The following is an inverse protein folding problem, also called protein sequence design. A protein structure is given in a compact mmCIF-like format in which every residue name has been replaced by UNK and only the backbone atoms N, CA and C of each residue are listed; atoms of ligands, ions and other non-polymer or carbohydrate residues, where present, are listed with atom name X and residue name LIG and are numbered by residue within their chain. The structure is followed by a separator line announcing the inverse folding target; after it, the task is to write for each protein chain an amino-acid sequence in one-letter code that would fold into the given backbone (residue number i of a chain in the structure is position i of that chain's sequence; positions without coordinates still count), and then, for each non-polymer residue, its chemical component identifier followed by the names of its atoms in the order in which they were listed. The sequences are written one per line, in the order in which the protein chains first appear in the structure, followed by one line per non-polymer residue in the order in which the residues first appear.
data_IF_756055783916
#
_entry.id   IF_756055783916
#
_cell.length_a   1.000
_cell.length_b   1.000
_cell.length_c   1.000
_cell.angle_alpha   90.00
_cell.angle_beta   90.00
_cell.angle_gamma   90.00
#
_symmetry.space_group_name_H-M   'P 1'
#
loop_
_entity.id
_entity.type
_entity.pdbx_description
1 polymer ?
#
# COMPACT_ATOMS: atom_id res chain seq x y z
N UNK A 1 -0.24 -27.41 -6.56
CA UNK A 1 -0.23 -26.57 -7.18
C UNK A 1 -1.48 -25.45 -7.27
N UNK A 2 -2.68 -26.33 -7.61
CA UNK A 2 -3.78 -24.87 -7.37
C UNK A 2 -4.14 -24.61 -6.25
N UNK A 3 -4.36 -25.42 -5.28
CA UNK A 3 -4.98 -25.01 -4.18
C UNK A 3 -4.02 -24.09 -3.32
N UNK A 4 -2.89 -23.88 -3.76
CA UNK A 4 -2.21 -22.86 -3.02
C UNK A 4 -1.98 -21.44 -3.75
N UNK A 5 -2.61 -21.79 -4.93
CA UNK A 5 -2.71 -20.04 -5.90
C UNK A 5 -3.87 -19.68 -5.54
N UNK A 6 -5.29 -20.67 -5.40
CA UNK A 6 -6.24 -20.12 -5.16
C UNK A 6 -6.51 -19.42 -3.65
N UNK A 7 -5.51 -19.85 -2.57
CA UNK A 7 -5.17 -19.14 -1.08
C UNK A 7 -4.76 -17.93 -1.40
N UNK A 8 -3.59 -17.71 -2.21
CA UNK A 8 -2.88 -16.67 -2.05
C UNK A 8 -4.07 -15.52 -3.10
N UNK A 9 -4.60 -15.88 -3.99
CA UNK A 9 -5.58 -15.15 -4.77
C UNK A 9 -7.06 -14.55 -3.79
N UNK A 10 -7.45 -15.45 -3.03
CA UNK A 10 -8.50 -15.23 -1.68
C UNK A 10 -7.83 -14.18 -0.62
N UNK A 11 -6.31 -14.00 -0.09
CA UNK A 11 -5.69 -13.39 0.48
C UNK A 11 -5.47 -12.30 -0.22
N UNK A 12 -5.11 -11.73 -1.66
CA UNK A 12 -5.11 -10.55 -2.55
C UNK A 12 -6.44 -10.08 -2.15
N UNK A 13 -7.87 -11.04 -2.77
CA UNK A 13 -9.25 -10.52 -2.24
C UNK A 13 -9.62 -9.72 -0.47
N UNK A 14 -9.08 -10.28 0.08
CA UNK A 14 -9.08 -9.55 1.24
C UNK A 14 -8.06 -8.26 1.18
N UNK A 15 -7.07 -8.63 0.72
CA UNK A 15 -6.18 -7.46 1.13
C UNK A 15 -7.03 -6.22 0.10
N UNK A 16 -7.59 -6.53 -0.69
CA UNK A 16 -8.11 -5.31 -1.48
C UNK A 16 -9.61 -4.85 -0.10
N UNK A 17 -10.29 -5.38 0.18
CA UNK A 17 -11.05 -5.28 1.14
C UNK A 17 -10.45 -4.28 2.37
N UNK A 18 -9.20 -4.87 2.80
CA UNK A 18 -8.87 -4.40 4.06
C UNK A 18 -8.27 -2.55 3.22
N UNK A 19 -8.21 -2.48 2.22
CA UNK A 19 -7.40 -1.18 1.77
C UNK A 19 -8.68 -0.13 1.78
N UNK A 20 -9.38 -0.81 0.90
CA UNK A 20 -10.98 -0.18 0.97
C UNK A 20 -11.41 0.04 2.33
N UNK A 21 -11.80 -0.37 2.82
CA UNK A 21 -12.16 -0.40 4.17
C UNK A 21 -11.59 0.37 5.15
N UNK A 22 -10.20 -0.10 5.30
CA UNK A 22 -9.23 1.15 5.94
C UNK A 22 -8.99 2.51 5.24
N UNK A 23 -8.90 2.73 4.33
CA UNK A 23 -8.91 3.61 3.48
C UNK A 23 -10.19 4.63 4.12
N UNK A 24 -11.39 4.12 3.79
CA UNK A 24 -12.22 5.11 4.00
C UNK A 24 -12.60 5.01 5.74
N UNK A 25 -12.64 4.09 6.61
CA UNK A 25 -12.75 4.41 8.32
C UNK A 25 -11.64 5.77 8.51
N UNK A 26 -10.12 6.02 7.74
CA UNK A 26 -9.11 6.89 8.46
C UNK A 26 -9.72 8.28 7.44
N UNK A 27 -9.83 8.39 6.40
CA UNK A 27 -10.83 9.08 5.57
C UNK A 27 -12.22 9.77 6.68
N UNK A 28 -12.59 8.92 6.81
CA UNK A 28 -14.05 8.75 7.49
C UNK A 28 -14.12 10.07 8.91
N UNK A 29 -12.84 9.31 9.68
CA UNK A 29 -12.49 9.89 10.90
C UNK A 29 -11.58 11.01 10.84
N UNK A 30 -11.32 11.85 9.45
CA UNK A 30 -9.97 12.96 9.05
C UNK A 30 -8.91 12.64 10.05
N UNK A 31 -8.63 11.52 10.21
CA UNK A 31 -6.66 11.38 10.82
C UNK A 31 -5.65 12.19 9.56
N UNK A 32 -4.85 13.04 9.96
CA UNK A 32 -4.51 13.87 8.97
C UNK A 32 -3.22 12.67 8.70
N UNK A 33 -2.64 12.94 7.92
CA UNK A 33 -1.47 12.45 7.66
C UNK A 33 -1.77 10.88 7.40
N UNK A 34 -2.57 10.43 7.68
CA UNK A 34 -3.02 8.80 7.76
C UNK A 34 -3.48 8.07 6.77
N UNK A 35 -3.63 7.23 5.87
CA UNK A 35 -4.17 6.51 4.92
C UNK A 35 -4.72 4.87 5.15
N UNK A 36 -3.81 4.44 4.51
CA UNK A 36 -4.04 2.97 5.36
C UNK A 36 -4.56 1.82 3.99
N UNK A 37 -4.56 2.82 2.73
CA UNK A 37 -4.88 2.65 1.74
C UNK A 37 -4.28 1.89 0.79
N UNK A 38 -3.30 0.97 1.60
CA UNK A 38 -1.69 0.32 0.37
C UNK A 38 -1.33 -0.75 1.39
N UNK A 39 -1.87 -0.53 3.07
CA UNK A 39 -1.77 -1.93 3.57
C UNK A 39 -1.79 -3.01 3.52
N UNK A 40 -2.78 -3.77 2.69
CA UNK A 40 -2.47 -4.78 2.09
C UNK A 40 -1.76 -5.10 0.41
N UNK A 41 -1.34 -4.11 0.35
CA UNK A 41 -1.08 -3.84 -1.14
C UNK A 41 0.55 -4.46 -0.14
N UNK A 42 0.98 -3.42 0.33
CA UNK A 42 2.43 -3.86 1.03
C UNK A 42 2.05 -5.23 1.12
N UNK A 43 1.46 -5.85 2.46
CA UNK A 43 1.45 -7.05 2.91
C UNK A 43 1.55 -8.16 1.63
N UNK A 44 0.40 -8.26 0.85
CA UNK A 44 0.90 -9.10 -0.59
C UNK A 44 2.17 -9.16 -1.12
N UNK A 45 2.66 -7.97 -1.38
CA UNK A 45 4.39 -7.21 -2.33
C UNK A 45 4.80 -7.81 -1.21
N UNK A 46 5.22 -7.84 0.30
CA UNK A 46 6.20 -8.53 1.14
C UNK A 46 5.82 -9.90 1.25
N UNK A 47 4.87 -10.50 1.14
CA UNK A 47 4.54 -12.11 1.12
C UNK A 47 4.81 -12.89 0.08
N UNK A 48 4.27 -12.06 -0.95
CA UNK A 48 4.00 -12.98 -2.16
C UNK A 48 4.61 -12.78 -3.22
N UNK A 49 5.17 -11.15 -3.71
CA UNK A 49 5.78 -10.91 -4.49
C UNK A 49 5.20 -10.08 -5.17
N UNK A 50 5.75 -9.39 -6.48
CA UNK A 50 5.35 -8.30 -7.22
C UNK A 50 3.83 -8.31 -7.91
N UNK A 51 3.98 -9.70 -8.75
CA UNK A 51 2.66 -9.90 -9.74
C UNK A 51 1.38 -10.12 -8.76
N UNK A 52 1.65 -10.63 -7.44
CA UNK A 52 0.01 -10.24 -6.53
C UNK A 52 0.23 -9.05 -6.03
N UNK A 53 1.13 -8.78 -5.86
CA UNK A 53 0.77 -7.01 -4.78
C UNK A 53 0.38 -5.77 -6.27
N UNK A 54 1.08 -6.21 -7.43
CA UNK A 54 0.54 -5.25 -8.17
C UNK A 54 -1.09 -5.74 -8.55
N UNK A 55 -1.60 -6.84 -8.57
CA UNK A 55 -3.07 -7.30 -9.31
C UNK A 55 -3.83 -6.79 -7.60
N UNK A 56 -3.16 -6.52 -6.44
CA UNK A 56 -4.32 -6.48 -5.27
C UNK A 56 -4.45 -4.80 -5.43
N UNK A 57 -3.11 -3.97 -5.60
CA UNK A 57 -2.98 -2.71 -5.65
C UNK A 57 -3.58 -1.74 -7.12
N UNK A 58 -3.63 -2.51 -7.94
CA UNK A 58 -4.30 -2.26 -9.33
C UNK A 58 -6.02 -2.63 -8.74
N UNK A 59 -6.38 -3.56 -8.33
CA UNK A 59 -8.34 -4.22 -8.29
C UNK A 59 -8.36 -3.00 -7.59
N UNK A 60 -7.67 -2.88 -6.38
CA UNK A 60 -8.31 -1.71 -5.10
C UNK A 60 -8.60 -0.74 -6.09
N UNK A 61 -7.80 0.15 -6.59
CA UNK A 61 -8.09 1.49 -7.01
C UNK A 61 -9.41 1.24 -8.05
N UNK A 62 -9.23 -0.13 -8.86
CA UNK A 62 -10.57 0.24 -9.90
C UNK A 62 -11.81 -0.61 -9.03
N UNK A 63 -11.94 -1.22 -8.24
CA UNK A 63 -12.86 -0.46 -6.88
C UNK A 63 -13.15 0.20 -6.53
N UNK A 64 -12.19 1.17 -6.45
CA UNK A 64 -12.69 2.91 -5.59
C UNK A 64 -13.19 3.23 -7.16
N UNK A 65 -12.42 3.37 -8.07
CA UNK A 65 -13.11 3.92 -9.13
C UNK A 65 -14.45 3.64 -9.76
N UNK A 66 -14.92 2.19 -9.10
CA UNK A 66 -15.84 1.92 -9.78
C UNK A 66 -17.37 2.61 -8.50
N UNK A 67 -17.11 2.26 -6.96
CA UNK A 67 -17.75 2.53 -6.26
C UNK A 67 -17.49 3.97 -5.39
N UNK A 68 -16.62 4.69 -5.85
CA UNK A 68 -16.19 5.74 -4.90
C UNK A 68 -15.90 6.96 -6.43
N UNK A 69 -15.73 6.43 -7.53
CA UNK A 69 -15.99 7.55 -8.80
C UNK A 69 -14.56 7.28 -9.32
N UNK A 70 -14.44 7.52 -11.13
CA UNK A 70 -13.55 6.99 -11.80
C UNK A 70 -12.45 7.54 -11.73
N UNK A 71 -12.18 8.79 -10.88
CA UNK A 71 -10.74 9.85 -10.66
C UNK A 71 -9.91 8.74 -9.81
N UNK A 72 -10.54 7.67 -8.89
CA UNK A 72 -9.48 7.20 -8.42
C UNK A 72 -8.61 5.86 -8.74
N UNK A 73 -9.18 5.87 -10.58
CA UNK A 73 -8.75 4.73 -11.39
C UNK A 73 -7.43 4.73 -11.78
N UNK A 74 -6.80 6.19 -12.04
CA UNK A 74 -5.44 6.92 -12.35
C UNK A 74 -4.42 6.32 -11.10
N UNK A 75 -4.81 6.15 -10.20
CA UNK A 75 -3.86 6.22 -8.50
C UNK A 75 -3.76 4.51 -8.75
N UNK A 76 -4.62 3.22 -9.81
CA UNK A 76 -3.83 2.31 -9.89
C UNK A 76 -2.21 2.25 -10.17
N UNK A 77 -1.51 3.36 -10.43
CA UNK A 77 -0.56 3.87 -11.31
C UNK A 77 0.54 3.69 -9.99
N UNK A 78 -0.02 4.78 -9.02
CA UNK A 78 0.62 4.69 -7.56
C UNK A 78 0.34 3.27 -6.94
N UNK A 79 -0.41 2.38 -6.65
CA UNK A 79 -0.44 1.16 -5.90
C UNK A 79 0.20 0.12 -6.56
N UNK A 80 0.66 0.39 -8.21
CA UNK A 80 1.29 -0.67 -8.72
C UNK A 80 3.00 -0.34 -8.20
N UNK A 81 3.25 1.04 -8.57
CA UNK A 81 4.48 1.34 -7.97
C UNK A 81 4.97 0.97 -6.24
N UNK A 82 3.51 1.24 -5.48
CA UNK A 82 3.94 0.73 -3.98
C UNK A 82 4.46 -0.83 -4.12
N UNK A 83 3.77 -1.41 -4.61
CA UNK A 83 3.74 -2.80 -5.18
C UNK A 83 5.32 -3.56 -5.44
N UNK A 84 5.90 -2.75 -6.57
CA UNK A 84 6.98 -2.91 -6.88
C UNK A 84 7.97 -2.50 -6.51
N UNK A 85 7.88 -1.64 -5.57
CA UNK A 85 8.61 -0.76 -4.52
C UNK A 85 9.19 -2.07 -3.58
N UNK A 86 8.20 -2.48 -2.74
CA UNK A 86 7.98 -2.89 -1.80
C UNK A 86 8.79 -4.66 -2.00
N UNK A 87 8.57 -5.03 -3.23
CA UNK A 87 9.04 -6.46 -3.68
C UNK A 87 10.56 -6.33 -4.09
N UNK A 88 10.51 -4.84 -4.55
CA UNK A 88 12.29 -5.01 -5.02
C UNK A 88 12.88 -4.94 -3.29
N UNK A 89 12.82 -4.38 -2.49
CA UNK A 89 13.09 -3.87 -1.11
C UNK A 89 13.29 -5.64 -0.47
N UNK A 90 12.08 -6.78 -0.22
CA UNK A 90 11.59 -7.58 -0.36
C UNK A 90 13.02 -8.69 -0.97
N UNK A 91 13.43 -8.20 -2.22
CA UNK A 91 14.37 -8.77 -3.25
C UNK A 91 15.84 -8.53 -2.52
N UNK A 92 15.89 -7.79 -2.14
CA UNK A 92 17.16 -6.95 -1.90
C UNK A 92 17.54 -7.83 -0.03
N UNK A 93 16.72 -7.63 0.37
CA UNK A 93 16.73 -8.44 1.63
C UNK A 93 16.36 -10.16 1.79
N UNK A 94 17.11 -10.72 0.85
CA UNK A 94 16.81 -12.22 0.56
C UNK A 94 15.34 -13.38 0.92
N UNK A 95 14.24 -11.77 0.40
CA UNK A 95 13.13 -12.60 0.33
C UNK A 95 12.44 -12.35 1.52
N UNK A 96 13.18 -11.69 3.04
CA UNK A 96 12.35 -10.94 3.94
C UNK A 96 12.02 -10.11 3.92
N UNK A 97 11.37 -9.67 5.07
CA UNK A 97 10.73 -7.89 5.06
C UNK A 97 10.74 -7.87 6.80
N UNK A 98 12.11 -7.86 7.25
CA UNK A 98 12.31 -7.20 8.50
C UNK A 98 12.23 -5.61 8.89
N UNK A 99 12.15 -5.47 10.43
CA UNK A 99 12.09 -3.82 10.23
C UNK A 99 13.11 -2.70 9.53
N UNK A 100 14.31 -3.31 9.51
CA UNK A 100 14.97 -2.34 8.84
C UNK A 100 14.78 -2.02 7.30
N UNK A 101 14.49 -3.62 6.48
CA UNK A 101 13.48 -3.12 5.10
C UNK A 101 12.18 -2.87 4.69
N UNK A 102 11.59 -2.28 6.19
CA UNK A 102 10.48 -2.23 6.17
C UNK A 102 10.11 -0.65 6.33
N UNK A 103 11.18 0.07 6.69
CA UNK A 103 11.69 1.55 7.35
C UNK A 103 12.15 1.85 5.84
N UNK A 104 12.73 1.39 5.35
CA UNK A 104 13.75 1.79 4.04
C UNK A 104 12.85 1.73 2.96
N UNK A 105 11.96 0.77 2.72
CA UNK A 105 10.34 0.76 1.82
C UNK A 105 9.69 1.89 2.09
N UNK A 106 9.25 2.36 3.53
CA UNK A 106 8.21 3.66 3.63
C UNK A 106 8.67 4.82 3.52
N UNK A 107 10.13 5.40 3.60
CA UNK A 107 10.82 5.90 3.26
C UNK A 107 10.78 6.43 1.64
N UNK A 108 11.37 5.09 0.88
CA UNK A 108 11.01 5.09 -0.66
C UNK A 108 9.58 5.58 -0.93
N UNK A 109 8.59 4.78 -0.21
CA UNK A 109 7.47 5.18 -1.42
C UNK A 109 6.88 6.40 -0.59
N UNK A 110 7.58 6.94 0.34
CA UNK A 110 7.19 7.90 0.51
C UNK A 110 7.77 9.18 -0.68
N UNK A 111 8.48 8.96 -0.97
CA UNK A 111 8.67 10.06 -2.46
C UNK A 111 8.34 9.80 -3.58
N UNK A 112 8.90 8.27 -3.87
CA UNK A 112 7.97 7.27 -5.28
C UNK A 112 6.42 7.45 -5.59
N UNK A 113 5.45 7.49 -4.19
CA UNK A 113 4.18 7.47 -4.44
C UNK A 113 4.17 9.12 -5.08
N UNK A 114 4.29 9.78 -3.98
CA UNK A 114 4.16 11.34 -4.50
C UNK A 114 4.57 11.42 -5.79
N UNK A 115 5.78 11.73 -6.39
CA UNK A 115 6.43 11.65 -7.78
C UNK A 115 5.09 11.29 -9.04
N UNK A 116 4.75 10.53 -8.61
CA UNK A 116 3.65 9.68 -9.45
C UNK A 116 2.11 10.38 -9.09
N UNK A 117 1.89 10.20 -7.99
CA UNK A 117 0.29 10.70 -7.34
C UNK A 117 0.29 12.22 -7.48
N UNK A 118 1.39 12.95 -7.53
CA UNK A 118 0.96 14.71 -7.30
C UNK A 118 0.30 15.42 -9.05
N UNK A 119 1.47 14.70 -10.03
CA UNK A 119 0.26 15.04 -11.21
C UNK A 119 -0.97 14.29 -11.37
N UNK A 120 -0.96 13.71 -10.93
CA UNK A 120 -2.35 12.65 -11.09
C UNK A 120 -3.26 13.32 -10.42
N UNK A 121 -2.79 14.23 -9.17
CA UNK A 121 -4.05 15.30 -8.16
C UNK A 121 -4.04 16.67 -8.85
N UNK A 122 -2.72 17.03 -9.88
CA UNK A 122 -3.00 18.56 -10.24
C UNK A 122 -3.76 18.33 -11.69
N UNK A 123 -3.68 16.97 -12.28
CA UNK A 123 -4.42 16.91 -13.52
C UNK A 123 -6.18 16.72 -13.11
N UNK A 124 -6.36 16.10 -12.28
CA UNK A 124 -7.72 15.57 -12.02
C UNK A 124 -8.71 16.63 -10.99
N UNK A 125 -7.58 17.07 -10.25
CA UNK A 125 -7.81 18.09 -9.30
C UNK A 125 -7.53 19.14 -8.48
N UNK A 126 -7.04 20.02 -9.56
CA UNK A 126 -5.70 21.27 -9.47
C UNK A 126 -4.97 21.11 -8.26
N UNK A 127 -4.97 20.48 -8.19
CA UNK A 127 -3.73 19.79 -6.44
C UNK A 127 -4.87 19.56 -4.94
N UNK A 128 -5.48 20.25 -5.20
CA UNK A 128 -6.09 19.56 -3.60
C UNK A 128 -7.13 18.63 -3.49
N UNK A 129 -7.32 17.49 -3.29
CA UNK A 129 -8.19 16.45 -3.40
C UNK A 129 -9.31 16.31 -2.19
N UNK A 130 -9.41 17.00 -1.06
CA UNK A 130 -10.14 17.11 0.13
C UNK A 130 -9.49 16.19 1.19
N UNK A 131 -8.45 15.78 1.21
CA UNK A 131 -7.65 15.15 1.56
C UNK A 131 -7.35 15.88 2.90
N UNK A 132 -6.66 15.15 3.98
CA UNK A 132 -5.93 15.61 5.19
C UNK A 132 -4.48 16.54 5.15
N UNK A 133 -4.20 15.71 3.95
CA UNK A 133 -2.80 16.89 2.92
C UNK A 133 -3.45 17.78 2.71
N UNK A 134 -4.23 18.57 2.47
CA UNK A 134 -4.69 19.72 1.58
C UNK A 134 -4.31 21.02 2.66
N UNK A 135 -4.54 20.69 3.67
CA UNK A 135 -3.67 22.03 4.85
C UNK A 135 -2.41 21.90 4.54
N UNK A 136 -1.83 20.99 4.35
CA UNK A 136 -0.52 21.36 4.21
C UNK A 136 0.14 21.82 2.76
N UNK A 137 -0.29 21.17 1.96
CA UNK A 137 -0.41 21.94 0.51
C UNK A 137 -1.26 23.29 0.45
N UNK A 138 -2.09 23.89 1.00
CA UNK A 138 -2.79 25.06 0.93
C UNK A 138 -1.25 26.14 2.32
N UNK A 139 -1.17 25.36 3.25
CA UNK A 139 0.14 26.43 4.03
C UNK A 139 0.92 26.92 2.72
N UNK A 140 1.51 25.58 2.14
CA UNK A 140 2.87 25.94 1.42
C UNK A 140 2.49 26.81 0.01
N UNK A 141 0.92 26.68 0.03
CA UNK A 141 1.01 27.92 -1.21
C UNK A 141 0.73 29.43 -0.47
N UNK A 142 0.03 29.40 0.35
CA UNK A 142 0.47 30.37 1.32
C UNK A 142 1.92 30.94 1.39
N UNK A 143 3.20 30.22 1.89
CA UNK A 143 4.16 30.47 2.11
C UNK A 143 4.98 31.26 0.46
N UNK A 144 3.93 31.11 -0.50
CA UNK A 144 4.41 30.93 -2.00
C UNK A 144 5.48 30.41 -2.80
N UNK A 145 4.95 29.27 -1.63
CA UNK A 145 5.03 27.85 -3.27
C UNK A 145 4.38 28.23 -4.66
N UNK A 146 4.72 27.59 -5.81
CA UNK A 146 3.84 27.58 -7.10
C UNK A 146 2.81 25.85 -6.27
N UNK A 147 1.76 25.32 -7.73
CA UNK A 147 1.08 24.70 -6.93
C UNK A 147 1.53 23.23 -6.98
N UNK A 148 2.86 22.90 -8.10
CA UNK A 148 3.07 21.71 -8.63
C UNK A 148 4.42 21.16 -7.46
N UNK A 149 5.12 22.43 -6.90
CA UNK A 149 5.53 22.07 -5.55
C UNK A 149 4.95 22.09 -4.55
N UNK A 150 3.96 22.59 -4.51
CA UNK A 150 2.84 22.49 -2.80
C UNK A 150 2.06 21.24 -2.68
N UNK A 151 1.74 20.70 -3.99
CA UNK A 151 0.82 19.27 -4.39
C UNK A 151 2.31 17.98 -3.89
N UNK A 152 2.86 18.17 -4.27
CA UNK A 152 4.38 17.17 -4.14
C UNK A 152 4.65 17.25 -2.72
N UNK A 153 5.00 18.59 -1.89
CA UNK A 153 5.47 18.64 -0.89
C UNK A 153 4.65 18.04 0.35
N UNK A 154 3.18 18.28 -0.47
CA UNK A 154 2.24 18.37 0.54
C UNK A 154 1.98 16.46 1.19
N UNK A 155 1.94 16.11 -0.42
CA UNK A 155 2.16 14.66 -0.68
C UNK A 155 2.81 13.77 -0.25
N UNK A 156 4.20 14.54 0.02
CA UNK A 156 5.61 13.79 0.38
C UNK A 156 5.12 13.76 2.23
N UNK A 157 4.64 14.89 2.73
CA UNK A 157 4.28 14.87 3.96
C UNK A 157 3.59 13.46 4.39
N UNK A 158 2.26 13.79 3.81
CA UNK A 158 1.50 12.67 4.45
C UNK A 158 1.43 11.49 3.82
N UNK A 159 2.51 10.87 2.53
CA UNK A 159 2.91 9.48 2.62
C UNK A 159 3.80 9.56 3.14
N UNK A 160 4.49 10.38 3.68
CA UNK A 160 5.99 9.83 5.10
C UNK A 160 5.22 9.01 5.95
N UNK A 161 4.33 9.47 6.90
CA UNK A 161 4.08 8.85 8.00
C UNK A 161 2.94 7.50 7.67
N UNK A 162 1.89 7.57 6.36
CA UNK A 162 1.26 6.95 5.93
C UNK A 162 2.11 5.73 5.74
N UNK A 163 3.27 5.51 4.67
CA UNK A 163 4.02 4.55 3.93
C UNK A 163 4.74 4.13 5.02
N UNK A 164 5.42 5.11 6.32
CA UNK A 164 6.27 4.25 7.13
C UNK A 164 5.21 3.41 8.41
N UNK A 165 4.04 3.74 9.07
CA UNK A 165 3.49 3.18 9.77
C UNK A 165 3.12 2.24 9.03
N UNK A 166 2.42 2.36 7.60
CA UNK A 166 1.92 0.94 6.92
C UNK A 166 3.00 -0.53 7.15
N UNK A 167 3.96 0.17 6.52
CA UNK A 167 5.19 -1.14 6.22
C UNK A 167 5.67 -1.45 7.05
N UNK A 168 5.80 -0.56 8.13
CA UNK A 168 6.58 -0.79 9.98
C UNK A 168 4.99 -2.08 10.26
N UNK A 169 4.20 -1.99 10.29
CA UNK A 169 3.14 -2.81 10.56
C UNK A 169 2.82 -3.84 10.03
N UNK A 170 3.27 -3.82 8.63
CA UNK A 170 3.28 -5.04 7.76
C UNK A 170 4.22 -5.97 8.24
N UNK A 171 5.96 -5.07 8.18
CA UNK A 171 6.71 -6.15 8.79
C UNK A 171 6.74 -7.16 10.01
N UNK A 172 5.75 -6.42 11.38
CA UNK A 172 5.65 -6.78 12.38
C UNK A 172 4.38 -7.91 12.34
N UNK A 173 3.67 -7.73 11.16
CA UNK A 173 2.57 -8.94 11.24
C UNK A 173 2.96 -10.34 10.78
N UNK A 174 4.21 -10.10 9.71
CA UNK A 174 4.69 -10.65 9.10
C UNK A 174 5.76 -11.63 9.73
N UNK A 175 6.31 -11.14 10.54
CA UNK A 175 7.32 -11.59 11.38
C UNK A 175 6.86 -11.87 12.81
N UNK A 176 5.54 -11.72 13.54
CA UNK A 176 5.07 -12.01 14.58
C UNK A 176 4.24 -13.38 14.70
N UNK A 177 3.81 -13.90 15.60
CA UNK A 177 3.11 -14.96 15.54
C UNK A 177 2.30 -15.14 14.94
N UNK A 178 1.29 -14.15 14.48
CA UNK A 178 0.06 -14.82 13.43
C UNK A 178 0.67 -14.38 12.17
N UNK A 179 1.07 -13.88 11.65
CA UNK A 179 1.90 -13.96 9.97
C UNK A 179 2.26 -15.30 10.00
N UNK A 180 3.06 -16.09 11.01
CA UNK A 180 3.46 -17.45 10.79
C UNK A 180 2.41 -18.01 10.81
N UNK A 181 1.19 -18.26 11.65
CA UNK A 181 -0.22 -19.04 11.26
C UNK A 181 -0.95 -18.47 9.82
N UNK A 182 -0.68 -17.48 9.80
CA UNK A 182 -1.54 -16.88 8.23
C UNK A 182 -0.61 -17.40 7.10
N UNK A 183 0.91 -17.85 7.25
CA UNK A 183 1.32 -18.23 6.16
C UNK A 183 1.42 -19.92 6.45
N UNK A 184 1.05 -20.32 7.49
CA UNK A 184 1.73 -21.73 7.42
C UNK A 184 0.60 -22.62 7.31
N UNK A 185 -0.44 -21.80 7.84
CA UNK A 185 -1.99 -23.26 7.83
C UNK A 185 -1.92 -23.82 5.95
N UNK A 186 -0.73 -23.58 5.13
CA UNK A 186 -0.35 -24.22 3.69
C UNK A 186 0.70 -25.55 3.82
N UNK A 187 1.47 -25.29 5.34
CA UNK A 187 2.70 -26.19 5.19
C UNK A 187 2.45 -27.16 6.17
N UNK A 188 1.27 -27.29 6.93
CA UNK A 188 0.87 -28.60 7.85
C UNK A 188 0.41 -29.50 6.72
N UNK A 189 -0.25 -28.94 6.03
CA UNK A 189 -0.79 -29.98 5.22
C UNK A 189 0.56 -31.06 3.86
N UNK A 190 1.50 -29.95 3.77
CA UNK A 190 2.51 -30.83 3.31
C UNK A 190 3.52 -31.89 4.08
N UNK A 191 3.34 -31.93 5.56
CA UNK A 191 3.78 -32.57 6.44
C UNK A 191 2.84 -34.16 6.67
N UNK A 192 1.60 -33.71 7.12
CA UNK A 192 0.71 -34.66 6.76
C UNK A 192 0.56 -35.85 5.82
N UNK A 193 1.01 -35.39 4.40
CA UNK A 193 0.88 -36.22 2.91
C UNK A 193 2.25 -37.19 2.94
N UNK A 194 3.52 -36.66 3.50
CA UNK A 194 4.77 -37.13 3.21
C UNK A 194 5.16 -38.14 4.64
N UNK A 195 4.20 -37.83 5.35
CA UNK A 195 4.38 -38.82 7.13
C UNK A 195 3.36 -40.04 6.55
N UNK A 196 2.62 -40.50 5.38
CA UNK A 196 1.65 -41.35 5.25
C UNK A 196 1.88 -42.38 4.47
N UNK A 197 3.16 -42.16 3.67
CA UNK A 197 3.87 -43.42 3.15
C UNK A 197 4.65 -44.39 3.72
#
# INVERSE_FOLDING_TARGET
MRAEKTRILVLCAMAVVINVVLGEAVSALKIPLLFLDTLGTIFISAAYGMGYGILTGVSTNLLMGVVGGASAIPFALVSAAVAVTVSLCRKFSHGRFPLPTAVVAGLLLSVICPMIGAPIRLALFGGLTGSGTDILIMALRQSGKDMISATYWGAVAGNFTDKLVSSVLVSLLLNGRLGKFLLQGGTGEKRKIKSGR
#
